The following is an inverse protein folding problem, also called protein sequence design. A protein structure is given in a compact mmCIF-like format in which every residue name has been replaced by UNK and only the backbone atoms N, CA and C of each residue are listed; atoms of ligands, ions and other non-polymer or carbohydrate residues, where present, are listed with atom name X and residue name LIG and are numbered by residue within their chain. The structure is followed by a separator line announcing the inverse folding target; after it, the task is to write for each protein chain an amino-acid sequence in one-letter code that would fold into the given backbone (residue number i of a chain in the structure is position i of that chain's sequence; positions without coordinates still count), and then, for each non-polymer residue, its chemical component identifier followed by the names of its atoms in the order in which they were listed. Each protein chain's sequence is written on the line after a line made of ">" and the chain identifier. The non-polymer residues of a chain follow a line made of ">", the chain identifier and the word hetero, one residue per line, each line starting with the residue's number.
data_IF_939338373485
#
_entry.id   IF_939338373485
#
_cell.length_a   1.000
_cell.length_b   1.000
_cell.length_c   1.000
_cell.angle_alpha   90.00
_cell.angle_beta   90.00
_cell.angle_gamma   90.00
#
_symmetry.space_group_name_H-M   'P 1'
#
loop_
_entity.id
_entity.type
_entity.pdbx_description
1 polymer ?
#
# COMPACT_ATOMS: atom_id res chain seq x y z
N UNK A 1 12.70 21.32 -6.20
CA UNK A 1 12.09 20.16 -6.95
C UNK A 1 10.56 19.76 -6.59
N UNK A 2 10.91 19.40 -5.42
CA UNK A 2 9.20 18.80 -4.38
C UNK A 2 8.34 19.86 -4.16
N UNK A 3 8.68 21.06 -4.19
CA UNK A 3 7.94 22.59 -4.21
C UNK A 3 7.33 22.67 -5.17
N UNK A 4 7.92 22.71 -6.04
CA UNK A 4 7.51 23.24 -7.76
C UNK A 4 6.54 21.55 -8.19
N UNK A 5 7.25 20.57 -7.91
CA UNK A 5 6.27 19.46 -8.05
C UNK A 5 4.93 19.54 -7.63
N UNK A 6 4.50 19.84 -5.81
CA UNK A 6 3.33 20.73 -5.05
C UNK A 6 2.79 21.27 -5.84
N UNK A 7 3.11 22.53 -6.22
CA UNK A 7 2.37 23.80 -6.85
C UNK A 7 1.72 23.32 -8.30
N UNK A 8 2.55 22.90 -8.84
CA UNK A 8 2.48 22.37 -10.15
C UNK A 8 1.04 21.40 -10.63
N UNK A 9 1.39 20.31 -9.16
CA UNK A 9 0.26 19.13 -9.73
C UNK A 9 -1.39 19.79 -8.82
N UNK A 10 -1.21 20.55 -7.71
CA UNK A 10 -2.57 21.33 -6.92
C UNK A 10 -2.93 22.41 -8.22
N UNK A 11 -2.36 23.08 -8.73
CA UNK A 11 -2.62 24.11 -10.09
C UNK A 11 -3.41 22.89 -10.84
N UNK A 12 -2.66 22.09 -11.62
CA UNK A 12 -3.57 20.98 -12.49
C UNK A 12 -4.52 20.29 -11.69
N UNK A 13 -4.73 20.29 -10.32
CA UNK A 13 -5.92 19.38 -9.54
C UNK A 13 -6.87 20.67 -9.91
N UNK A 14 -6.38 22.00 -9.19
CA UNK A 14 -7.71 22.85 -9.32
C UNK A 14 -8.31 23.05 -10.57
N UNK A 15 -7.57 23.39 -11.69
CA UNK A 15 -7.98 23.79 -13.02
C UNK A 15 -9.12 22.44 -13.81
N UNK A 16 -8.97 21.36 -13.02
CA UNK A 16 -9.33 20.23 -13.92
C UNK A 16 -10.84 20.05 -12.99
N UNK A 17 -10.82 20.86 -11.47
CA UNK A 17 -11.76 20.10 -10.55
C UNK A 17 -11.31 18.43 -10.02
N UNK A 18 -10.28 18.46 -9.88
CA UNK A 18 -9.66 16.82 -9.63
C UNK A 18 -9.33 17.06 -7.44
N UNK A 19 -9.56 16.00 -7.52
CA UNK A 19 -8.81 16.27 -6.02
C UNK A 19 -7.57 15.00 -6.06
N UNK A 20 -6.66 15.25 -5.15
CA UNK A 20 -5.24 14.13 -4.87
C UNK A 20 -5.82 13.47 -4.25
N UNK A 21 -5.93 12.30 -4.13
CA UNK A 21 -6.74 11.46 -3.14
C UNK A 21 -5.21 10.49 -2.15
N UNK A 22 -4.24 10.57 -2.91
CA UNK A 22 -3.51 9.76 -2.22
C UNK A 22 -2.01 9.86 -3.05
N UNK A 23 -0.79 9.58 -2.29
CA UNK A 23 0.51 9.30 -3.25
C UNK A 23 0.73 8.15 -2.99
N UNK A 24 1.73 7.36 -3.95
CA UNK A 24 2.08 6.39 -4.05
C UNK A 24 3.50 6.08 -3.78
N UNK A 25 4.25 5.54 -3.23
CA UNK A 25 5.46 5.98 -3.14
C UNK A 25 6.35 4.59 -3.87
N UNK A 26 7.49 4.15 -4.49
CA UNK A 26 8.17 3.38 -4.54
C UNK A 26 9.95 3.83 -4.05
N UNK A 27 10.86 2.99 -4.26
CA UNK A 27 11.73 3.36 -3.95
C UNK A 27 12.96 3.64 -3.18
N UNK A 28 12.00 4.39 -2.48
CA UNK A 28 12.61 5.35 -1.19
C UNK A 28 13.42 4.24 0.27
N UNK A 29 13.55 3.20 -0.61
CA UNK A 29 14.15 2.35 0.55
C UNK A 29 13.84 1.67 1.03
N UNK A 30 13.90 0.49 1.87
CA UNK A 30 13.08 -0.75 2.46
C UNK A 30 13.00 -0.79 3.90
N UNK A 31 11.74 -0.33 4.18
CA UNK A 31 11.23 -0.51 5.61
C UNK A 31 11.23 -1.53 6.29
N UNK A 32 11.57 -2.84 5.98
CA UNK A 32 12.15 -3.78 6.99
C UNK A 32 13.47 -4.19 6.86
N UNK A 33 14.99 -3.51 6.32
CA UNK A 33 15.97 -3.69 6.08
C UNK A 33 16.49 -4.05 7.23
N UNK A 34 17.40 -4.86 7.68
CA UNK A 34 17.98 -5.53 8.97
C UNK A 34 19.25 -4.50 8.84
N UNK A 35 19.92 -3.91 8.02
CA UNK A 35 20.69 -2.97 8.84
C UNK A 35 19.92 -1.80 9.39
N UNK A 36 19.81 -0.96 10.14
CA UNK A 36 19.37 -0.01 11.07
C UNK A 36 19.46 1.38 10.12
N UNK A 37 20.78 1.53 9.77
CA UNK A 37 21.00 2.57 9.26
C UNK A 37 20.64 3.08 8.00
N UNK A 38 20.47 2.05 7.68
CA UNK A 38 19.46 1.90 6.17
C UNK A 38 17.85 2.21 6.37
N UNK A 39 17.37 1.32 7.22
CA UNK A 39 16.08 1.22 7.69
C UNK A 39 16.02 3.07 7.77
N UNK A 40 16.75 3.43 9.43
CA UNK A 40 16.50 4.96 9.68
C UNK A 40 16.58 5.80 8.55
N UNK A 41 17.32 5.28 7.47
CA UNK A 41 17.23 6.88 5.95
C UNK A 41 16.08 6.40 5.28
N UNK A 42 15.72 5.25 5.39
CA UNK A 42 14.07 4.95 4.30
C UNK A 42 13.22 5.35 5.17
N UNK A 43 12.97 5.53 6.50
CA UNK A 43 11.92 6.05 7.40
C UNK A 43 12.14 7.49 6.88
N UNK A 44 13.59 8.14 6.95
CA UNK A 44 13.52 9.64 6.85
C UNK A 44 12.80 10.01 5.46
N UNK A 45 13.44 8.92 4.56
CA UNK A 45 12.77 9.70 3.25
C UNK A 45 11.52 9.73 3.16
N UNK A 46 10.76 8.18 3.50
CA UNK A 46 9.45 8.50 3.63
C UNK A 46 8.36 9.82 4.24
N UNK A 47 9.21 10.12 5.53
CA UNK A 47 8.64 11.40 5.82
C UNK A 47 8.42 12.47 4.94
N UNK A 48 9.43 12.97 3.98
CA UNK A 48 9.41 13.82 3.23
C UNK A 48 8.24 13.37 2.05
N UNK A 49 7.22 12.24 2.10
CA UNK A 49 6.16 11.95 1.29
C UNK A 49 5.39 12.14 1.93
N UNK A 50 5.26 12.05 3.42
CA UNK A 50 4.00 12.28 4.05
C UNK A 50 3.71 14.00 4.07
N UNK A 51 4.91 14.46 4.55
CA UNK A 51 4.91 15.99 4.12
C UNK A 51 4.16 16.68 2.75
N UNK A 52 4.89 16.11 1.97
CA UNK A 52 4.67 15.99 0.28
C UNK A 52 3.39 15.67 0.25
N UNK A 53 2.54 14.90 0.71
CA UNK A 53 0.76 14.16 0.66
C UNK A 53 0.30 15.33 1.17
N UNK A 54 0.65 15.62 2.67
CA UNK A 54 -0.08 16.66 3.49
C UNK A 54 -0.18 17.79 2.17
N UNK A 55 1.01 18.64 1.94
CA UNK A 55 1.05 19.98 1.03
C UNK A 55 0.44 19.40 -0.32
N UNK A 56 0.03 18.32 -1.02
CA UNK A 56 -0.85 18.27 -2.00
C UNK A 56 -2.72 17.67 -1.34
N UNK A 57 -2.63 18.06 -0.03
CA UNK A 57 -4.15 17.84 0.24
C UNK A 57 -4.41 16.31 0.09
N UNK A 58 -3.63 15.42 -0.01
CA UNK A 58 -4.06 13.96 -0.06
C UNK A 58 -4.44 13.83 1.28
N UNK A 59 -5.47 12.55 1.13
CA UNK A 59 -5.73 11.60 2.80
C UNK A 59 -4.48 10.71 2.86
N UNK A 60 -4.15 10.16 2.36
CA UNK A 60 -3.07 9.07 2.55
C UNK A 60 -1.68 9.14 2.19
N UNK A 61 -0.77 8.00 2.19
CA UNK A 61 0.48 7.79 1.61
C UNK A 61 0.62 6.78 1.47
N UNK A 62 0.72 6.07 0.46
CA UNK A 62 1.05 4.64 0.28
C UNK A 62 2.27 4.47 0.25
N UNK A 63 2.79 3.10 0.83
CA UNK A 63 4.08 2.61 0.75
C UNK A 63 4.05 1.64 0.78
N UNK A 64 5.30 0.66 0.06
CA UNK A 64 5.67 -0.80 0.19
C UNK A 64 6.52 -1.66 1.40
N UNK A 65 6.09 -2.80 1.86
CA UNK A 65 7.14 -2.75 3.10
C UNK A 65 8.07 -4.08 2.60
N UNK A 66 9.46 -4.10 1.75
CA UNK A 66 9.84 -4.71 1.45
C UNK A 66 11.48 -4.65 2.32
N UNK A 67 12.21 -5.72 2.97
CA UNK A 67 13.21 -6.04 3.41
C UNK A 67 13.95 -7.41 3.70
N UNK A 68 13.48 -7.93 4.95
CA UNK A 68 14.13 -9.21 5.27
C UNK A 68 13.59 -10.09 4.75
N UNK A 69 13.60 -11.41 4.41
CA UNK A 69 13.29 -12.57 4.00
C UNK A 69 12.74 -13.59 5.27
N UNK A 70 13.10 -13.16 6.46
CA UNK A 70 12.63 -13.91 7.56
C UNK A 70 11.71 -13.51 8.14
N UNK A 71 10.30 -13.89 8.39
CA UNK A 71 8.86 -13.26 8.53
C UNK A 71 9.13 -12.62 9.67
N UNK A 72 9.61 -13.25 10.71
CA UNK A 72 9.53 -12.54 12.15
C UNK A 72 10.36 -11.53 12.06
N UNK A 73 11.66 -11.85 12.01
CA UNK A 73 12.11 -10.48 11.47
C UNK A 73 11.56 -8.97 10.83
N UNK A 74 11.50 -9.57 9.54
CA UNK A 74 10.30 -8.47 9.31
C UNK A 74 9.04 -7.63 9.07
N UNK A 75 8.05 -8.74 10.55
CA UNK A 75 7.51 -8.38 11.19
C UNK A 75 7.91 -7.27 12.24
N UNK A 76 8.75 -7.79 12.34
CA UNK A 76 9.29 -6.88 13.85
C UNK A 76 9.85 -5.42 13.50
N UNK A 77 10.60 -5.61 12.30
CA UNK A 77 11.86 -4.28 11.22
C UNK A 77 10.03 -3.14 11.36
N UNK A 78 9.33 -4.33 10.27
CA UNK A 78 7.94 -3.06 9.94
C UNK A 78 7.07 -2.82 10.82
N UNK A 79 6.89 -3.13 11.90
CA UNK A 79 6.23 -2.96 13.29
C UNK A 79 6.79 -1.67 13.09
N UNK A 80 7.57 -1.77 13.69
CA UNK A 80 9.28 -0.14 14.18
C UNK A 80 8.57 1.02 13.28
N UNK A 81 8.91 0.46 11.90
CA UNK A 81 8.98 1.31 11.46
C UNK A 81 8.07 2.24 10.82
N UNK A 82 6.83 1.17 10.95
CA UNK A 82 5.52 1.63 10.76
C UNK A 82 4.80 2.89 12.07
N UNK A 83 5.32 2.59 12.87
CA UNK A 83 5.03 3.17 13.94
C UNK A 83 5.90 4.43 14.41
N UNK A 84 7.15 4.34 13.52
CA UNK A 84 7.92 5.43 13.90
C UNK A 84 6.80 6.68 12.69
N UNK A 85 6.54 5.67 11.07
CA UNK A 85 6.32 6.87 10.17
C UNK A 85 4.25 7.51 10.60
N UNK A 86 3.47 6.61 11.63
CA UNK A 86 2.28 6.67 11.96
C UNK A 86 2.54 7.60 12.74
N UNK A 87 3.22 7.84 13.66
CA UNK A 87 3.61 9.06 14.55
C UNK A 87 4.06 10.20 14.06
N UNK A 88 4.87 10.06 13.56
CA UNK A 88 4.83 11.27 12.79
C UNK A 88 3.71 12.31 11.99
N UNK A 89 3.19 11.15 11.21
CA UNK A 89 2.04 11.57 10.31
C UNK A 89 0.80 11.97 11.00
N UNK A 90 0.93 11.77 12.22
CA UNK A 90 -0.21 12.11 13.58
C UNK A 90 -0.59 13.93 13.19
N UNK A 91 0.64 14.75 13.46
CA UNK A 91 0.28 16.13 13.09
C UNK A 91 0.15 16.57 11.79
N UNK A 92 0.09 15.92 10.67
CA UNK A 92 -0.15 16.50 9.10
C UNK A 92 -1.44 15.73 9.04
N UNK A 93 -2.18 15.06 9.36
CA UNK A 93 -3.65 14.31 8.86
C UNK A 93 -3.50 13.21 7.91
N UNK A 94 -2.44 12.75 7.65
CA UNK A 94 -2.18 11.77 6.68
C UNK A 94 -2.28 9.93 7.22
N UNK A 95 -2.97 9.46 6.71
CA UNK A 95 -3.00 8.11 6.71
C UNK A 95 -1.80 7.31 6.13
N UNK A 96 -1.01 7.02 6.65
CA UNK A 96 0.45 5.80 6.14
C UNK A 96 -0.22 4.25 6.15
N UNK A 97 -0.50 4.12 4.71
CA UNK A 97 -0.93 3.07 4.45
C UNK A 97 -0.03 1.73 2.98
N UNK A 98 -0.41 0.81 3.69
CA UNK A 98 0.76 -0.71 2.92
C UNK A 98 -0.19 -0.79 1.91
N UNK A 99 0.26 -1.01 0.62
CA UNK A 99 -0.17 -2.22 -0.28
C UNK A 99 0.45 -3.89 -0.11
N UNK A 100 -0.61 -4.37 -0.52
CA UNK A 100 -0.04 -5.84 -0.58
C UNK A 100 0.56 -5.83 -2.27
N UNK A 101 1.60 -6.18 -2.05
CA UNK A 101 2.82 -5.91 -3.61
C UNK A 101 3.74 -7.05 -3.80
N UNK A 102 3.06 -8.41 -3.16
CA UNK A 102 3.90 -9.29 -3.50
C UNK A 102 4.81 -9.96 -2.19
N UNK A 103 5.44 -11.15 -2.44
CA UNK A 103 6.32 -11.53 -1.25
C UNK A 103 5.62 -11.91 0.10
N UNK A 104 6.15 -11.38 1.39
CA UNK A 104 5.59 -11.35 2.48
C UNK A 104 4.39 -10.73 2.41
N UNK A 105 4.44 -9.32 1.98
CA UNK A 105 2.99 -8.80 1.64
C UNK A 105 1.78 -8.85 1.08
N UNK A 106 1.88 -9.86 0.83
CA UNK A 106 0.97 -10.86 -0.20
C UNK A 106 0.15 -12.20 0.87
N UNK A 107 0.73 -12.52 1.65
CA UNK A 107 0.55 -12.80 3.22
C UNK A 107 0.19 -12.01 3.62
N UNK A 108 -1.46 -12.35 3.66
CA UNK A 108 -2.65 -11.58 4.38
C UNK A 108 -1.94 -11.74 5.69
N UNK A 109 -2.32 -12.86 6.37
CA UNK A 109 -2.24 -13.08 7.77
C UNK A 109 -1.06 -12.12 8.39
N UNK A 110 0.04 -12.42 7.73
CA UNK A 110 1.36 -11.78 8.09
C UNK A 110 1.63 -10.41 7.89
N UNK A 111 0.85 -9.60 6.80
CA UNK A 111 0.66 -8.44 6.75
C UNK A 111 -0.19 -7.48 7.83
N UNK A 112 -1.49 -8.54 7.98
CA UNK A 112 -2.50 -7.55 8.87
C UNK A 112 -1.77 -8.04 10.66
N UNK A 113 -1.22 -9.22 10.62
CA UNK A 113 -0.01 -8.73 12.07
C UNK A 113 0.79 -7.75 12.46
N UNK A 114 1.04 -7.19 11.00
CA UNK A 114 2.30 -5.75 10.96
C UNK A 114 1.24 -4.37 11.60
N UNK A 115 0.42 -4.73 10.45
CA UNK A 115 -1.10 -3.49 10.38
C UNK A 115 -1.49 -3.34 12.04
N UNK A 116 -2.02 -4.72 12.92
CA UNK A 116 -2.77 -4.29 14.00
C UNK A 116 -1.38 -4.32 14.71
N UNK A 117 -0.23 -4.63 14.73
CA UNK A 117 1.13 -4.61 15.81
C UNK A 117 1.38 -3.67 15.79
N UNK A 118 1.11 -2.39 14.75
CA UNK A 118 1.46 -0.61 15.20
C UNK A 118 0.51 -0.70 16.19
N UNK A 119 -0.41 -0.99 16.52
CA UNK A 119 -1.89 -0.39 16.80
C UNK A 119 -2.62 1.08 16.87
N UNK A 120 -2.04 1.50 15.89
CA UNK A 120 -2.73 2.65 15.21
C UNK A 120 -3.43 2.73 14.36
N UNK A 121 -4.58 3.78 14.72
CA UNK A 121 -5.70 4.59 13.34
C UNK A 121 -5.45 5.03 12.16
N UNK A 122 -3.99 5.41 12.19
CA UNK A 122 -3.53 6.21 11.02
C UNK A 122 -2.62 5.50 10.37
N UNK A 123 -2.55 4.04 10.82
CA UNK A 123 -2.17 2.92 9.86
C UNK A 123 -2.79 2.05 9.36
N UNK A 124 -2.68 1.57 7.89
CA UNK A 124 -3.59 0.71 7.44
C UNK A 124 -3.19 0.22 6.03
N UNK A 125 -4.36 -0.43 5.37
CA UNK A 125 -4.11 -0.79 4.31
C UNK A 125 -4.13 -0.22 3.03
N UNK A 126 -3.98 -0.47 1.88
CA UNK A 126 -4.68 -0.26 0.41
C UNK A 126 -4.43 -1.93 -0.06
N UNK A 127 -5.77 -1.99 -0.04
CA UNK A 127 -6.00 -3.59 -1.29
C UNK A 127 -5.51 -3.92 -2.32
N UNK A 128 -4.80 -3.99 -2.67
CA UNK A 128 -4.39 -4.49 -3.88
C UNK A 128 -5.52 -5.32 -4.68
N UNK A 129 -5.98 -5.10 -5.63
CA UNK A 129 -6.81 -6.59 -6.53
C UNK A 129 -6.19 -7.77 -7.34
N UNK A 130 -4.55 -7.61 -7.58
CA UNK A 130 -4.04 -8.72 -8.25
C UNK A 130 -2.69 -9.17 -7.54
N UNK A 131 -2.67 -8.28 -6.45
CA UNK A 131 -1.01 -8.40 -5.89
C UNK A 131 -0.91 -9.69 -4.87
N UNK A 132 -1.60 -10.71 -5.14
CA UNK A 132 -1.43 -11.58 -4.03
C UNK A 132 -0.02 -12.74 -4.56
N UNK A 133 0.78 -12.91 -5.27
CA UNK A 133 1.87 -14.04 -5.17
C UNK A 133 2.77 -13.64 -4.01
N UNK A 134 2.87 -14.83 -3.52
CA UNK A 134 3.31 -15.17 -2.24
C UNK A 134 4.87 -15.55 -2.22
N UNK A 135 5.22 -15.72 -3.66
CA UNK A 135 6.64 -16.38 -4.06
C UNK A 135 7.97 -15.25 -4.29
N UNK A 136 8.91 -15.70 -4.31
CA UNK A 136 10.02 -14.90 -4.00
C UNK A 136 9.91 -13.84 -5.52
N UNK A 137 9.90 -14.14 -6.61
CA UNK A 137 10.26 -13.93 -8.30
C UNK A 137 9.25 -13.17 -8.70
N UNK A 138 8.72 -12.15 -8.53
CA UNK A 138 7.64 -10.91 -8.94
C UNK A 138 6.79 -10.11 -8.15
N UNK A 139 6.67 -9.22 -8.72
CA UNK A 139 6.00 -8.16 -8.31
C UNK A 139 4.72 -8.23 -7.76
N UNK A 140 3.87 -9.46 -7.57
CA UNK A 140 3.37 -9.85 -6.62
C UNK A 140 2.15 -10.03 -7.34
N UNK A 141 1.59 -9.99 -8.99
CA UNK A 141 0.65 -10.17 -9.42
C UNK A 141 -0.01 -11.80 -9.97
N UNK A 142 -0.81 -11.86 -9.58
CA UNK A 142 -1.03 -13.34 -9.89
C UNK A 142 -1.19 -13.70 -11.65
N UNK A 143 -1.48 -12.43 -12.25
CA UNK A 143 -2.20 -12.89 -13.50
C UNK A 143 -0.60 -13.08 -14.75
N UNK A 144 0.23 -12.72 -14.16
CA UNK A 144 1.50 -13.17 -15.12
C UNK A 144 2.22 -14.44 -15.47
N UNK A 145 1.60 -15.17 -14.66
CA UNK A 145 1.49 -16.68 -15.20
C UNK A 145 2.72 -17.70 -14.20
N UNK A 146 3.84 -16.41 -13.60
CA UNK A 146 4.43 -17.24 -13.63
C UNK A 146 4.35 -17.88 -11.63
N UNK A 147 3.40 -17.53 -11.00
CA UNK A 147 3.26 -17.12 -9.45
C UNK A 147 3.06 -18.96 -8.94
N UNK A 148 3.62 -19.10 -8.31
CA UNK A 148 3.73 -20.74 -7.90
C UNK A 148 2.85 -20.86 -6.66
N UNK A 149 2.76 -19.74 -6.03
CA UNK A 149 2.06 -19.83 -4.67
C UNK A 149 1.28 -18.72 -4.60
N UNK A 150 -0.17 -18.55 -4.30
CA UNK A 150 -1.05 -17.23 -4.64
C UNK A 150 -1.79 -17.62 -3.19
N UNK A 151 -2.18 -16.22 -2.91
CA UNK A 151 -3.13 -16.38 -1.80
C UNK A 151 -4.33 -16.10 -2.52
N UNK A 152 -5.66 -16.20 -1.82
CA UNK A 152 -6.71 -16.21 -2.51
C UNK A 152 -7.01 -14.76 -2.28
N UNK A 153 -7.21 -14.29 -3.35
CA UNK A 153 -7.43 -12.64 -3.65
C UNK A 153 -8.60 -11.79 -3.25
N UNK A 154 -9.68 -12.73 -3.29
CA UNK A 154 -11.50 -12.18 -2.73
C UNK A 154 -11.69 -12.50 -0.85
N UNK A 155 -10.52 -13.59 -0.83
CA UNK A 155 -10.64 -13.82 0.88
C UNK A 155 -9.80 -12.67 1.48
N UNK A 156 -8.36 -12.08 0.83
CA UNK A 156 -7.27 -11.77 1.04
C UNK A 156 -7.53 -9.85 0.97
N UNK A 157 -8.42 -9.70 0.42
CA UNK A 157 -9.26 -8.17 0.24
C UNK A 157 -10.06 -7.89 1.80
N UNK A 158 -10.93 -9.20 1.60
CA UNK A 158 -11.74 -8.95 2.66
C UNK A 158 -11.39 -8.88 3.90
N UNK A 159 -9.98 -9.56 4.24
CA UNK A 159 -9.29 -9.40 5.02
C UNK A 159 -8.70 -8.31 5.59
N UNK A 160 -8.21 -7.31 4.48
CA UNK A 160 -7.25 -6.08 4.49
C UNK A 160 -8.69 -5.08 5.24
N UNK A 161 -10.00 -5.47 4.15
CA UNK A 161 -10.86 -3.79 4.60
C UNK A 161 -10.98 -3.37 6.00
N UNK A 162 -11.19 -3.99 6.80
CA UNK A 162 -11.30 -3.49 8.22
C UNK A 162 -10.33 -2.42 8.12
N UNK A 163 -9.12 -2.25 8.06
CA UNK A 163 -7.91 -1.52 8.00
C UNK A 163 -8.00 -0.62 6.86
N UNK A 164 -8.46 -0.53 5.90
CA UNK A 164 -8.36 0.01 4.22
C UNK A 164 -8.74 1.47 4.55
N UNK A 165 -7.86 2.46 3.94
CA UNK A 165 -7.94 3.55 3.78
C UNK A 165 -8.49 4.03 2.10
N UNK A 166 -8.21 3.06 1.41
CA UNK A 166 -8.55 2.93 0.20
C UNK A 166 -8.37 1.78 -0.41
N UNK A 167 -8.28 1.57 -1.68
CA UNK A 167 -8.16 -0.01 -2.66
C UNK A 167 -7.80 0.34 -4.14
N UNK A 168 -6.58 -0.33 -4.15
CA UNK A 168 -6.00 -0.34 -5.87
C UNK A 168 -6.75 -1.45 -6.49
N UNK A 169 -7.60 -0.69 -7.58
CA UNK A 169 -8.98 -1.45 -8.15
C UNK A 169 -8.31 -2.17 -9.37
N UNK A 170 -7.43 -2.82 -8.96
CA UNK A 170 -5.75 -3.41 -10.67
C UNK A 170 -7.05 -4.43 -11.46
N UNK A 171 -6.94 -3.78 -12.92
CA UNK A 171 -7.28 -4.67 -13.57
C UNK A 171 -6.11 -4.81 -14.80
N UNK A 172 -6.30 -6.54 -15.19
CA UNK A 172 -5.28 -7.19 -16.10
C UNK A 172 -6.21 -7.05 -17.47
N UNK A 173 -6.96 -7.93 -18.34
CA UNK A 173 -7.30 -8.48 -19.22
C UNK A 173 -9.38 -8.18 -19.03
N UNK A 174 -9.73 -7.50 -20.51
CA UNK A 174 -11.10 -7.02 -20.75
C UNK A 174 -11.52 -8.06 -22.25
N UNK A 175 -13.07 -8.30 -22.45
CA UNK A 175 -13.18 -8.68 -22.86
C UNK A 175 -13.83 -7.74 -24.18
N UNK A 176 -14.53 -8.55 -25.40
CA UNK A 176 -14.38 -7.77 -26.41
C UNK A 176 -16.18 -6.47 -25.87
N UNK A 177 -16.59 -6.63 -24.88
CA UNK A 177 -17.52 -5.86 -24.47
C UNK A 177 -16.86 -5.34 -23.23
N UNK A 178 -15.85 -5.04 -23.03
CA UNK A 178 -15.08 -4.21 -21.97
C UNK A 178 -15.21 -4.64 -20.31
N UNK A 179 -15.77 -6.03 -20.15
CA UNK A 179 -15.50 -6.62 -19.18
C UNK A 179 -14.42 -7.41 -18.30
N UNK A 180 -13.66 -6.82 -16.99
CA UNK A 180 -12.19 -7.58 -16.87
C UNK A 180 -13.19 -9.10 -16.48
N UNK A 181 -11.91 -9.84 -17.38
CA UNK A 181 -11.99 -11.26 -17.41
C UNK A 181 -11.16 -11.70 -16.10
N UNK A 182 -10.11 -11.58 -15.44
CA UNK A 182 -9.63 -12.54 -14.74
C UNK A 182 -9.90 -11.95 -13.05
N UNK A 183 -10.62 -10.77 -12.93
CA UNK A 183 -11.44 -11.05 -11.50
C UNK A 183 -12.82 -10.41 -11.70
N UNK A 184 -13.57 -11.57 -11.22
CA UNK A 184 -15.16 -10.93 -10.87
C UNK A 184 -15.56 -9.49 -9.78
N UNK A 185 -15.39 -8.71 -10.91
CA UNK A 185 -14.98 -7.30 -10.21
C UNK A 185 -16.51 -6.98 -9.85
N UNK A 186 -17.91 -7.42 -9.76
CA UNK A 186 -18.88 -7.84 -8.95
C UNK A 186 -18.97 -8.77 -7.93
N UNK A 187 -18.49 -9.70 -7.72
CA UNK A 187 -17.93 -10.24 -6.39
C UNK A 187 -17.06 -8.98 -5.78
N UNK A 188 -16.11 -8.60 -5.90
CA UNK A 188 -14.88 -7.50 -5.61
C UNK A 188 -15.66 -6.71 -4.93
N UNK A 189 -16.61 -5.60 -6.02
CA UNK A 189 -17.28 -4.77 -4.92
C UNK A 189 -18.10 -4.89 -4.18
N UNK A 190 -18.58 -5.77 -4.13
CA UNK A 190 -19.62 -6.37 -3.02
C UNK A 190 -18.60 -6.41 -1.84
N UNK A 191 -17.91 -7.46 -1.66
CA UNK A 191 -16.43 -7.17 -0.73
C UNK A 191 -16.55 -5.76 0.13
N UNK A 192 -15.65 -4.86 -1.09
CA UNK A 192 -15.55 -3.71 -0.64
C UNK A 192 -16.64 -3.14 -0.16
N UNK A 193 -17.68 -3.33 -0.50
CA UNK A 193 -18.89 -2.24 -0.28
C UNK A 193 -19.43 -2.57 1.02
N UNK A 194 -19.22 -3.59 1.62
CA UNK A 194 -19.56 -4.66 3.03
C UNK A 194 -18.83 -3.64 3.92
N UNK A 195 -18.11 -2.80 3.80
CA UNK A 195 -17.20 -2.38 4.89
C UNK A 195 -17.39 -0.84 5.17
N UNK A 196 -18.00 0.15 4.21
CA UNK A 196 -18.62 1.16 3.78
C UNK A 196 -18.24 1.87 2.69
#
# INVERSE_FOLDING_TARGET
>A
QIKEFILKNNQLADDNGVENVLIMIDDEGNLADENENMRLKAIDNHKLWIDTAAAMNCSSMRLNLYGSKDVETWKNLSIDSLSKLGEYAKGTGINVIVENHGRITSNIPELMNVIYGTNMDNVGTLPDFGNFCMADEGYGSVFDGSCEKIYDFYQGVEEMMPKAFAVSAKSNDFDDNGDEKTIDYMRMMKIVKSFG
#
